data_IF_288608182429
#
_entry.id   IF_288608182429
#
_cell.length_a   1.000
_cell.length_b   1.000
_cell.length_c   1.000
_cell.angle_alpha   90.00
_cell.angle_beta   90.00
_cell.angle_gamma   90.00
#
_symmetry.space_group_name_H-M   'P 1'
#
loop_
_entity.id
_entity.type
_entity.pdbx_description
1 polymer ?
#
# COMPACT_ATOMS: atom_id res chain seq x y z
N UNK A 1 -9.17 -33.05 -8.89
CA UNK A 1 -9.21 -32.23 -8.01
C UNK A 1 -8.25 -31.18 -8.46
N UNK A 2 -8.82 -29.94 -8.84
CA UNK A 2 -7.65 -29.33 -9.37
C UNK A 2 -6.75 -27.93 -8.05
N UNK A 3 -5.75 -28.28 -7.58
CA UNK A 3 -5.06 -27.85 -6.53
C UNK A 3 -5.51 -26.49 -6.81
N UNK A 4 -5.48 -25.25 -5.19
CA UNK A 4 -6.11 -23.91 -5.41
C UNK A 4 -4.65 -23.26 -6.04
N UNK A 5 -5.19 -22.51 -7.15
CA UNK A 5 -3.99 -21.53 -7.74
C UNK A 5 -3.65 -20.67 -6.85
N UNK A 6 -1.95 -20.98 -6.41
CA UNK A 6 -1.14 -19.98 -5.69
C UNK A 6 -1.19 -18.51 -6.13
N UNK A 7 -2.45 -17.94 -5.98
CA UNK A 7 -2.74 -16.40 -6.05
C UNK A 7 -1.25 -15.12 -5.50
N UNK A 8 -0.49 -15.89 -4.65
CA UNK A 8 0.51 -15.45 -3.84
C UNK A 8 1.71 -14.49 -4.54
N UNK A 9 1.80 -15.26 -5.85
CA UNK A 9 2.90 -14.85 -6.88
C UNK A 9 2.21 -14.11 -7.81
N UNK A 10 1.16 -13.71 -8.23
CA UNK A 10 0.97 -12.61 -9.00
C UNK A 10 1.00 -11.52 -8.46
N UNK A 11 1.90 -10.73 -9.26
CA UNK A 11 2.70 -9.51 -8.82
C UNK A 11 1.61 -8.27 -8.60
N UNK A 12 1.39 -7.62 -7.49
CA UNK A 12 0.34 -6.27 -7.71
C UNK A 12 0.80 -5.33 -8.75
N UNK A 13 -0.49 -4.36 -9.25
CA UNK A 13 0.37 -3.79 -10.77
C UNK A 13 0.87 -2.35 -9.65
N UNK A 14 1.59 -1.68 -9.73
CA UNK A 14 2.66 -0.88 -9.14
C UNK A 14 0.98 0.46 -9.44
N UNK A 15 1.04 1.09 -8.27
CA UNK A 15 -0.10 2.00 -8.38
C UNK A 15 0.54 3.45 -8.04
N UNK A 16 1.16 4.20 -9.23
CA UNK A 16 1.56 5.50 -8.84
C UNK A 16 0.95 6.33 -8.22
N UNK A 17 1.77 6.76 -6.64
CA UNK A 17 0.82 8.12 -5.89
C UNK A 17 0.79 9.03 -6.56
N UNK A 18 -0.25 10.45 -6.21
CA UNK A 18 -0.39 11.00 -6.75
C UNK A 18 0.47 12.07 -6.44
N UNK A 19 1.25 13.25 -7.66
CA UNK A 19 2.02 14.64 -6.99
C UNK A 19 1.77 15.53 -6.31
N UNK A 20 -0.35 16.26 -6.56
CA UNK A 20 -1.14 16.81 -6.09
C UNK A 20 -2.37 16.50 -6.40
N UNK A 21 -3.21 17.07 -5.69
CA UNK A 21 -4.62 17.25 -5.32
C UNK A 21 -5.38 18.79 -4.79
N UNK A 22 -6.48 18.89 -5.04
CA UNK A 22 -6.82 20.88 -4.89
C UNK A 22 -7.50 20.36 -3.09
N UNK A 23 -8.22 18.82 -3.38
CA UNK A 23 -8.74 18.70 -1.80
C UNK A 23 -8.06 19.21 -0.66
N UNK A 24 -8.43 19.58 -0.23
CA UNK A 24 -6.91 20.50 1.07
C UNK A 24 -6.76 19.42 1.82
N UNK A 25 -7.67 18.45 2.40
CA UNK A 25 -7.31 17.16 3.00
C UNK A 25 -6.67 16.32 2.76
N UNK A 26 -6.70 16.04 1.44
CA UNK A 26 -5.55 15.05 0.65
C UNK A 26 -4.47 15.76 0.90
N UNK A 27 -4.72 17.01 0.13
CA UNK A 27 -3.25 17.55 0.09
C UNK A 27 -2.14 17.32 1.17
N UNK A 28 -3.10 17.51 2.36
CA UNK A 28 -1.93 17.33 3.72
C UNK A 28 -1.81 15.98 3.77
N UNK A 29 -2.71 15.13 4.06
CA UNK A 29 -2.20 13.53 3.84
C UNK A 29 -1.01 13.16 2.81
N UNK A 30 -1.13 13.53 1.50
CA UNK A 30 -0.20 13.36 0.84
C UNK A 30 1.39 14.28 1.30
N UNK A 31 1.17 15.43 1.42
CA UNK A 31 2.36 16.06 2.24
C UNK A 31 3.11 15.12 3.02
N UNK A 32 2.12 14.69 4.29
CA UNK A 32 2.67 13.46 5.28
C UNK A 32 3.16 12.51 4.62
N UNK A 33 2.42 11.91 3.59
CA UNK A 33 2.78 10.46 3.50
C UNK A 33 4.31 10.76 2.28
N UNK A 34 4.47 11.43 2.43
CA UNK A 34 5.84 12.16 1.16
C UNK A 34 7.04 12.33 2.03
N UNK A 35 6.53 12.96 3.33
CA UNK A 35 7.64 12.98 5.04
C UNK A 35 7.86 11.55 4.98
N UNK A 36 7.07 10.74 5.04
CA UNK A 36 7.53 9.71 5.90
C UNK A 36 7.84 8.69 5.19
N UNK A 37 7.82 8.75 3.18
CA UNK A 37 8.48 7.73 2.40
C UNK A 37 10.09 7.35 2.64
N UNK A 38 11.09 8.36 3.43
CA UNK A 38 12.19 7.62 3.82
C UNK A 38 12.25 6.59 5.16
N UNK A 39 10.81 6.77 5.58
CA UNK A 39 10.88 6.54 7.05
C UNK A 39 10.34 4.43 6.57
N UNK A 40 11.24 3.26 7.16
CA UNK A 40 11.06 2.24 7.55
C UNK A 40 9.61 2.13 7.55
N UNK A 41 8.76 1.70 6.57
CA UNK A 41 7.21 0.88 6.53
C UNK A 41 7.21 0.05 7.27
N UNK A 42 6.71 -0.15 8.58
CA UNK A 42 6.44 -1.23 9.66
C UNK A 42 4.97 -1.70 9.31
N UNK A 43 5.00 -2.55 8.41
CA UNK A 43 3.71 -3.15 7.74
C UNK A 43 3.48 -4.44 8.88
N UNK A 44 2.45 -4.15 10.12
CA UNK A 44 2.14 -5.26 10.93
C UNK A 44 1.50 -6.44 10.11
N UNK A 45 2.40 -7.77 9.57
CA UNK A 45 1.59 -8.65 9.55
C UNK A 45 0.77 -9.53 10.57
N UNK A 46 -0.61 -9.34 9.57
CA UNK A 46 -1.42 -10.00 10.86
C UNK A 46 -1.49 -11.43 10.68
N UNK A 47 -1.24 -12.85 11.01
CA UNK A 47 -1.18 -13.61 11.07
C UNK A 47 -2.21 -14.23 11.23
N UNK A 48 -3.41 -14.92 10.23
CA UNK A 48 -4.86 -15.27 10.48
C UNK A 48 -4.44 -16.28 11.52
N UNK A 49 -5.73 -15.37 12.86
CA UNK A 49 -5.90 -16.28 14.01
C UNK A 49 -6.66 -17.98 13.57
N UNK A 50 -6.41 -18.91 14.43
CA UNK A 50 -6.77 -20.34 13.93
C UNK A 50 -7.98 -20.42 13.99
#
# INVERSE_FOLDING_TARGET
>A
MTAPVDDSRIPLPEIAAPDHTDHPVLAVILAELRRRQDEPSVVAHYEDAP
#
